data_IF_907636923709
#
_entry.id   IF_907636923709
#
_cell.length_a   1.000
_cell.length_b   1.000
_cell.length_c   1.000
_cell.angle_alpha   90.00
_cell.angle_beta   90.00
_cell.angle_gamma   90.00
#
_symmetry.space_group_name_H-M   'P 1'
#
loop_
_entity.id
_entity.type
_entity.pdbx_description
1 polymer ?
#
# COMPACT_ATOMS: atom_id res chain seq x y z
N UNK A 1 -23.82 9.81 -14.81
CA UNK A 1 -23.04 8.90 -13.62
C UNK A 1 -22.76 7.38 -13.60
N UNK A 2 -21.86 6.97 -14.34
CA UNK A 2 -21.57 5.18 -14.25
C UNK A 2 -20.57 5.09 -12.93
N UNK A 3 -20.74 4.18 -11.99
CA UNK A 3 -19.63 3.92 -10.95
C UNK A 3 -19.70 2.21 -10.45
N UNK A 4 -18.68 2.25 -10.23
CA UNK A 4 -18.76 0.61 -9.68
C UNK A 4 -18.90 0.67 -8.29
N UNK A 5 -18.92 1.68 -7.69
CA UNK A 5 -19.46 1.44 -6.12
C UNK A 5 -20.92 1.92 -6.07
N UNK A 6 -21.64 0.16 -5.91
CA UNK A 6 -23.15 -0.17 -6.16
C UNK A 6 -23.74 0.62 -4.96
N UNK A 7 -23.54 1.17 -3.58
CA UNK A 7 -24.07 1.47 -2.58
C UNK A 7 -24.36 2.85 -3.26
N UNK A 8 -23.66 3.67 -4.11
CA UNK A 8 -24.58 5.41 -4.68
C UNK A 8 -25.74 4.77 -5.45
N UNK A 9 -25.88 3.64 -5.94
CA UNK A 9 -27.58 3.47 -6.53
C UNK A 9 -28.67 3.83 -5.14
N UNK A 10 -28.12 3.64 -3.95
CA UNK A 10 -29.44 4.08 -3.16
C UNK A 10 -29.20 5.68 -2.44
N UNK A 11 -28.37 6.43 -3.01
CA UNK A 11 -28.14 7.84 -2.39
C UNK A 11 -29.57 8.70 -2.35
N UNK A 12 -30.09 8.20 -3.30
CA UNK A 12 -31.67 8.74 -3.63
C UNK A 12 -32.90 8.34 -2.75
N UNK A 13 -32.59 7.18 -2.42
CA UNK A 13 -33.64 6.35 -1.56
C UNK A 13 -32.93 6.04 -0.16
N UNK A 14 -32.14 6.49 0.17
CA UNK A 14 -31.88 6.66 1.51
C UNK A 14 -32.98 7.23 2.32
N UNK A 15 -33.30 6.95 3.66
CA UNK A 15 -34.51 7.41 4.25
C UNK A 15 -33.25 8.11 5.24
N UNK A 16 -33.61 9.45 5.70
CA UNK A 16 -32.72 9.99 6.73
C UNK A 16 -31.41 10.01 6.90
N UNK A 17 -30.55 10.50 5.57
CA UNK A 17 -29.18 10.25 5.96
C UNK A 17 -28.68 11.21 6.82
N UNK A 18 -27.61 10.74 7.75
CA UNK A 18 -26.99 11.29 8.66
C UNK A 18 -25.39 11.79 8.07
N UNK A 19 -24.94 12.88 8.55
CA UNK A 19 -23.22 13.01 8.55
C UNK A 19 -22.53 13.15 7.37
N UNK A 20 -21.73 12.24 6.57
CA UNK A 20 -20.99 12.62 5.45
C UNK A 20 -22.06 12.62 4.18
N UNK A 21 -22.70 11.53 4.35
CA UNK A 21 -23.94 10.80 2.81
C UNK A 21 -24.87 11.93 2.67
N UNK A 22 -25.37 12.50 3.78
CA UNK A 22 -26.42 13.86 3.90
C UNK A 22 -25.92 14.69 3.39
N UNK A 23 -24.91 15.20 3.29
CA UNK A 23 -24.11 17.05 3.17
C UNK A 23 -23.81 16.59 1.23
N UNK A 24 -23.31 15.20 1.33
CA UNK A 24 -23.38 14.92 -0.16
C UNK A 24 -24.61 14.54 -0.77
N UNK A 25 -25.30 14.00 -0.55
CA UNK A 25 -26.83 13.98 -1.36
C UNK A 25 -27.85 15.25 -1.29
N UNK A 26 -27.61 16.70 -0.55
CA UNK A 26 -27.96 18.02 -0.51
C UNK A 26 -26.77 18.63 -1.90
N UNK A 27 -25.37 18.52 -1.48
CA UNK A 27 -24.91 18.95 -2.86
C UNK A 27 -24.97 19.04 -4.11
N UNK A 28 -25.53 17.35 -4.20
CA UNK A 28 -25.66 17.02 -5.21
C UNK A 28 -27.26 17.25 -5.94
N UNK A 29 -28.09 17.06 -5.13
CA UNK A 29 -29.32 17.75 -5.48
C UNK A 29 -29.50 18.50 -6.55
N UNK A 30 -28.40 19.36 -6.75
CA UNK A 30 -28.10 20.98 -7.76
C UNK A 30 -28.33 20.51 -8.73
N UNK A 31 -28.16 19.11 -8.92
CA UNK A 31 -27.79 18.72 -10.30
C UNK A 31 -28.58 17.41 -10.76
N UNK A 32 -28.70 17.51 -12.06
CA UNK A 32 -29.74 16.48 -12.66
C UNK A 32 -28.95 15.16 -13.47
N UNK A 33 -28.63 14.01 -12.94
CA UNK A 33 -28.35 12.74 -12.76
C UNK A 33 -28.60 11.52 -12.71
N UNK A 34 -28.59 10.95 -13.44
CA UNK A 34 -28.79 8.70 -13.37
C UNK A 34 -27.45 8.61 -12.43
N UNK A 35 -27.55 7.60 -11.58
CA UNK A 35 -27.00 6.83 -11.13
C UNK A 35 -26.60 5.70 -11.84
N UNK A 36 -25.78 4.87 -12.29
CA UNK A 36 -25.62 3.85 -13.35
C UNK A 36 -24.71 2.77 -12.52
N UNK A 37 -24.68 1.66 -12.14
CA UNK A 37 -24.13 1.48 -11.80
C UNK A 37 -23.38 0.43 -12.95
N UNK A 38 -22.03 -0.05 -12.87
CA UNK A 38 -21.13 -0.95 -13.78
C UNK A 38 -20.13 -1.84 -12.75
N UNK A 39 -20.45 -2.70 -12.88
CA UNK A 39 -19.06 -3.89 -11.86
C UNK A 39 -17.30 -3.36 -12.87
N UNK A 40 -17.09 -3.38 -11.10
CA UNK A 40 -15.45 -2.50 -12.01
C UNK A 40 -14.45 -3.42 -13.18
N UNK A 41 -15.19 -4.87 -13.29
CA UNK A 41 -14.40 -6.07 -14.49
C UNK A 41 -15.13 -5.11 -15.90
N UNK A 42 -16.15 -4.78 -15.95
CA UNK A 42 -16.43 -4.17 -17.36
C UNK A 42 -16.32 -2.57 -17.03
N UNK A 43 -15.39 -1.68 -16.25
CA UNK A 43 -15.35 -0.41 -16.10
C UNK A 43 -14.09 -0.41 -16.70
N UNK A 44 -13.61 -0.72 -17.79
CA UNK A 44 -11.82 -0.90 -18.46
C UNK A 44 -11.59 0.60 -18.70
N UNK A 45 -12.13 1.48 -19.09
CA UNK A 45 -11.70 2.40 -19.91
C UNK A 45 -11.99 3.70 -18.44
N UNK A 46 -12.51 3.66 -17.64
CA UNK A 46 -12.63 4.97 -16.91
C UNK A 46 -11.19 4.27 -15.80
N UNK A 47 -11.25 2.69 -15.71
CA UNK A 47 -9.99 2.25 -14.50
C UNK A 47 -8.87 2.31 -15.29
N UNK A 48 -9.04 2.28 -16.51
CA UNK A 48 -7.40 2.56 -17.28
C UNK A 48 -6.92 4.06 -16.99
N UNK A 49 -7.99 4.98 -17.79
CA UNK A 49 -7.30 6.39 -17.45
C UNK A 49 -7.21 6.96 -16.10
N UNK A 50 -7.40 6.51 -15.00
CA UNK A 50 -7.18 6.45 -13.34
C UNK A 50 -6.44 5.73 -12.95
N UNK A 51 -5.68 4.39 -13.69
CA UNK A 51 -4.32 4.16 -12.98
C UNK A 51 -3.44 3.89 -14.46
N UNK A 52 -3.71 4.14 -15.13
CA UNK A 52 -2.62 4.52 -16.71
C UNK A 52 -2.29 5.92 -16.50
N UNK A 53 -1.58 6.67 -15.25
CA UNK A 53 -1.32 7.56 -15.73
C UNK A 53 -0.24 7.55 -16.75
N UNK A 54 0.06 8.13 -18.17
CA UNK A 54 1.17 7.93 -19.18
C UNK A 54 2.45 8.26 -18.07
N UNK A 55 3.21 7.57 -17.53
CA UNK A 55 4.54 8.17 -17.04
C UNK A 55 5.06 9.07 -18.48
N UNK A 56 4.84 10.71 -18.86
CA UNK A 56 5.47 10.92 -19.43
C UNK A 56 6.58 10.91 -18.62
N UNK A 57 7.58 10.09 -19.11
CA UNK A 57 8.60 10.54 -18.76
C UNK A 57 9.51 11.25 -19.78
N UNK A 58 9.51 12.49 -20.00
CA UNK A 58 10.25 13.13 -20.42
C UNK A 58 11.50 13.04 -20.07
N UNK A 59 11.80 12.74 -18.76
CA UNK A 59 13.18 12.57 -18.83
C UNK A 59 13.40 10.82 -19.36
N UNK A 60 13.54 10.95 -20.12
CA UNK A 60 14.73 10.19 -21.17
C UNK A 60 15.47 10.14 -20.75
N UNK A 61 16.19 9.94 -19.55
CA UNK A 61 17.16 9.96 -19.23
C UNK A 61 17.85 8.16 -19.56
N UNK A 62 18.64 8.27 -20.37
CA UNK A 62 19.14 7.35 -20.91
C UNK A 62 20.45 6.79 -19.70
N UNK A 63 20.13 5.99 -18.43
CA UNK A 63 21.16 6.42 -17.74
C UNK A 63 21.75 4.53 -18.34
N UNK A 64 20.87 4.12 -19.23
CA UNK A 64 21.98 2.56 -19.46
C UNK A 64 22.56 2.81 -21.24
N UNK A 65 22.79 4.53 -21.35
CA UNK A 65 23.56 4.33 -22.52
C UNK A 65 25.54 4.19 -22.25
N UNK A 66 25.50 4.66 -21.07
CA UNK A 66 26.83 4.64 -21.13
C UNK A 66 27.76 3.79 -20.51
N UNK A 67 27.13 2.40 -20.26
CA UNK A 67 27.77 1.35 -19.56
C UNK A 67 28.04 0.25 -20.96
N UNK A 68 29.84 0.60 -21.35
CA UNK A 68 30.40 0.39 -22.14
C UNK A 68 30.09 -1.25 -22.07
N UNK A 69 29.28 -2.27 -22.89
CA UNK A 69 28.97 -3.53 -23.03
C UNK A 69 30.36 -4.54 -22.57
N UNK A 70 31.37 -3.78 -22.56
CA UNK A 70 33.10 -4.49 -21.87
C UNK A 70 33.22 -4.93 -20.82
N UNK A 71 32.35 -3.91 -20.00
CA UNK A 71 32.10 -4.06 -18.04
C UNK A 71 30.99 -5.30 -17.74
N UNK A 72 30.31 -5.73 -18.76
CA UNK A 72 29.26 -6.13 -17.95
C UNK A 72 29.76 -7.92 -18.30
N UNK A 73 29.86 -8.55 -17.04
CA UNK A 73 30.46 -9.80 -16.05
C UNK A 73 29.36 -10.80 -15.84
N UNK A 74 27.86 -10.24 -15.96
CA UNK A 74 27.02 -11.25 -15.92
C UNK A 74 27.41 -12.22 -17.13
N UNK A 75 27.36 -13.67 -16.77
CA UNK A 75 27.47 -14.70 -17.79
C UNK A 75 26.23 -15.15 -17.94
N UNK A 76 25.33 -15.06 -17.28
CA UNK A 76 24.08 -15.45 -17.76
C UNK A 76 23.44 -14.79 -19.24
N UNK A 77 23.74 -13.11 -18.89
CA UNK A 77 23.27 -11.87 -19.20
C UNK A 77 24.21 -12.22 -20.97
N UNK A 78 25.04 -11.96 -20.47
CA UNK A 78 25.88 -12.67 -21.82
C UNK A 78 25.64 -14.10 -22.86
N UNK A 79 25.50 -14.67 -22.21
CA UNK A 79 25.74 -16.17 -22.79
C UNK A 79 23.82 -15.93 -23.74
N UNK A 80 22.95 -15.43 -22.71
CA UNK A 80 21.30 -15.04 -23.50
C UNK A 80 21.90 -14.11 -24.72
N UNK A 81 22.84 -13.16 -24.96
CA UNK A 81 22.85 -12.20 -25.31
C UNK A 81 23.96 -13.06 -27.24
N UNK A 82 24.15 -14.13 -26.57
CA UNK A 82 25.45 -14.82 -27.70
C UNK A 82 24.27 -15.73 -28.43
N UNK A 83 23.07 -16.44 -27.54
CA UNK A 83 22.18 -17.41 -28.05
C UNK A 83 21.12 -16.67 -29.18
N UNK A 84 21.00 -15.37 -28.43
CA UNK A 84 19.60 -14.78 -29.75
C UNK A 84 20.25 -14.09 -30.70
N UNK A 85 21.94 -13.69 -30.70
CA UNK A 85 22.36 -13.26 -31.64
C UNK A 85 22.50 -14.36 -33.23
N UNK A 86 23.17 -15.32 -31.92
CA UNK A 86 23.93 -16.66 -33.43
C UNK A 86 22.56 -17.15 -33.37
N UNK A 87 21.18 -17.10 -33.36
CA UNK A 87 19.93 -18.10 -33.71
C UNK A 87 18.66 -17.30 -33.10
N UNK A 88 18.71 -15.91 -34.09
CA UNK A 88 17.71 -15.57 -33.78
C UNK A 88 16.06 -16.47 -34.00
N UNK A 89 16.00 -17.00 -34.99
CA UNK A 89 14.48 -17.95 -34.86
C UNK A 89 14.14 -18.62 -34.09
N UNK A 90 15.26 -19.09 -32.85
CA UNK A 90 14.63 -19.68 -31.75
C UNK A 90 14.59 -19.14 -30.92
N UNK A 91 14.72 -18.00 -31.11
CA UNK A 91 14.37 -16.77 -29.43
C UNK A 91 13.20 -15.71 -30.24
N UNK A 92 11.91 -16.25 -30.84
CA UNK A 92 11.14 -15.24 -31.40
C UNK A 92 10.79 -13.63 -30.22
N UNK A 93 10.66 -14.44 -28.93
CA UNK A 93 10.27 -13.38 -27.91
C UNK A 93 11.64 -12.74 -27.62
N UNK A 94 12.66 -12.38 -28.37
CA UNK A 94 13.75 -12.10 -28.04
C UNK A 94 14.30 -11.30 -28.64
N UNK A 95 15.01 -10.11 -28.78
CA UNK A 95 15.52 -9.23 -29.49
C UNK A 95 17.08 -8.63 -29.40
N UNK A 96 17.19 -8.26 -30.13
CA UNK A 96 19.24 -7.50 -29.59
C UNK A 96 19.01 -5.92 -30.42
N UNK A 97 19.06 -4.89 -29.63
CA UNK A 97 19.27 -3.84 -30.59
C UNK A 97 20.25 -3.18 -30.05
N UNK A 98 21.18 -2.46 -30.40
CA UNK A 98 22.59 -1.74 -30.30
C UNK A 98 23.13 -2.29 -29.25
N UNK A 99 23.31 -3.58 -28.93
CA UNK A 99 24.10 -4.64 -28.62
C UNK A 99 23.46 -4.76 -26.93
N UNK A 100 22.16 -4.27 -27.10
CA UNK A 100 20.99 -4.72 -25.57
C UNK A 100 20.19 -5.64 -25.88
N UNK A 101 20.17 -6.72 -24.70
CA UNK A 101 19.12 -7.62 -24.67
C UNK A 101 17.86 -7.54 -24.54
N UNK A 102 16.96 -7.39 -25.29
CA UNK A 102 15.19 -7.37 -25.23
C UNK A 102 14.66 -8.52 -25.08
N UNK A 103 13.42 -8.60 -24.11
CA UNK A 103 12.24 -9.25 -23.83
C UNK A 103 11.05 -9.00 -24.08
N UNK A 104 10.27 -9.64 -24.88
CA UNK A 104 8.66 -9.48 -25.67
C UNK A 104 7.73 -9.82 -23.82
N UNK A 105 7.07 -8.63 -23.89
CA UNK A 105 6.15 -9.03 -22.76
C UNK A 105 5.08 -8.86 -23.03
N UNK A 106 3.55 -9.69 -22.64
CA UNK A 106 2.50 -9.27 -23.10
C UNK A 106 2.29 -8.15 -22.17
N UNK A 107 1.47 -7.54 -22.29
CA UNK A 107 1.40 -5.86 -20.82
C UNK A 107 -0.37 -6.70 -21.03
N UNK A 108 -0.84 -5.65 -20.12
CA UNK A 108 -2.00 -5.62 -19.22
C UNK A 108 -2.86 -5.18 -20.46
N UNK A 109 -2.74 -3.75 -21.07
CA UNK A 109 -3.41 -3.03 -21.68
C UNK A 109 -2.79 -2.66 -23.23
N UNK A 110 -2.83 -4.13 -24.36
CA UNK A 110 -2.02 -3.38 -25.58
C UNK A 110 -1.68 -2.24 -26.51
N UNK A 111 -2.93 -1.51 -25.60
CA UNK A 111 -3.40 -0.42 -26.73
C UNK A 111 -2.75 0.87 -25.69
N UNK A 112 -2.45 1.04 -24.80
CA UNK A 112 -2.16 2.03 -23.88
C UNK A 112 -0.53 2.16 -23.37
N UNK A 113 -0.20 0.56 -23.23
CA UNK A 113 1.07 0.42 -22.77
C UNK A 113 2.58 0.25 -24.22
N UNK A 114 3.28 1.01 -23.98
CA UNK A 114 4.14 1.39 -25.38
C UNK A 114 4.27 -0.03 -25.88
N UNK A 115 6.07 -0.03 -26.09
CA UNK A 115 6.79 -1.07 -27.02
C UNK A 115 6.49 -2.17 -25.73
N UNK A 116 6.18 -3.42 -26.47
CA UNK A 116 6.36 -4.72 -26.28
C UNK A 116 7.36 -5.18 -25.48
N UNK A 117 8.54 -4.56 -25.37
CA UNK A 117 9.76 -5.28 -25.39
C UNK A 117 10.33 -4.28 -24.23
N UNK A 118 11.07 -5.26 -23.14
CA UNK A 118 11.68 -4.91 -22.31
C UNK A 118 13.19 -5.14 -22.45
N UNK A 119 13.73 -3.94 -21.56
CA UNK A 119 14.94 -4.13 -21.70
C UNK A 119 15.27 -5.22 -20.62
N UNK A 120 16.56 -5.92 -20.89
CA UNK A 120 16.73 -6.93 -20.03
C UNK A 120 18.45 -6.56 -19.23
N UNK A 121 18.43 -6.81 -18.06
CA UNK A 121 19.26 -5.60 -17.24
C UNK A 121 20.39 -6.61 -16.53
N UNK A 122 21.42 -6.45 -17.18
CA UNK A 122 22.64 -7.61 -16.11
C UNK A 122 22.66 -6.68 -15.49
N UNK A 123 23.56 -8.03 -14.35
CA UNK A 123 23.64 -8.47 -12.63
C UNK A 123 23.95 -6.64 -12.23
N UNK A 124 24.90 -6.43 -12.72
CA UNK A 124 25.70 -5.30 -12.33
C UNK A 124 24.59 -3.74 -12.12
N UNK A 125 24.00 -3.80 -13.44
CA UNK A 125 22.79 -2.29 -13.26
C UNK A 125 21.28 -2.87 -12.37
N UNK A 126 21.18 -3.88 -12.00
CA UNK A 126 20.13 -4.26 -11.16
C UNK A 126 19.92 -3.36 -10.33
N UNK A 127 20.86 -3.09 -9.05
CA UNK A 127 20.75 -2.50 -8.34
C UNK A 127 20.62 -1.18 -8.49
N UNK A 128 21.21 -0.23 -9.49
CA UNK A 128 21.15 0.95 -9.73
C UNK A 128 19.42 1.38 -10.08
N UNK A 129 19.27 0.21 -10.46
CA UNK A 129 17.24 0.17 -11.61
C UNK A 129 16.14 0.53 -10.15
N UNK A 130 16.73 -0.98 -9.30
CA UNK A 130 15.74 -1.13 -8.23
C UNK A 130 15.67 0.17 -7.48
N UNK A 131 16.55 0.95 -7.26
CA UNK A 131 17.13 2.17 -6.44
C UNK A 131 16.24 3.36 -7.00
N UNK A 132 16.37 3.23 -8.67
CA UNK A 132 15.50 4.75 -8.89
C UNK A 132 14.29 4.39 -8.72
N UNK A 133 13.54 3.34 -8.71
CA UNK A 133 12.37 2.74 -8.77
C UNK A 133 11.68 2.84 -7.10
N UNK A 134 12.90 3.20 -6.28
CA UNK A 134 11.85 3.17 -5.35
C UNK A 134 12.45 4.32 -4.06
N UNK A 135 13.70 4.87 -4.31
CA UNK A 135 14.06 5.61 -3.82
C UNK A 135 13.72 7.01 -3.40
N UNK A 136 13.28 7.47 -4.97
CA UNK A 136 12.99 8.78 -5.11
C UNK A 136 11.43 9.21 -4.11
N UNK A 137 11.62 10.66 -3.63
CA UNK A 137 10.26 11.38 -3.36
C UNK A 137 9.20 10.82 -4.30
N UNK A 138 9.00 11.16 -5.27
CA UNK A 138 8.05 10.44 -6.04
C UNK A 138 7.34 9.18 -6.38
N UNK A 139 8.51 8.02 -5.87
CA UNK A 139 8.49 6.69 -6.19
C UNK A 139 7.72 6.66 -4.75
N UNK A 140 7.88 7.10 -3.69
CA UNK A 140 6.70 6.98 -2.48
C UNK A 140 7.40 6.04 -1.48
N UNK A 141 8.56 5.28 -1.70
CA UNK A 141 9.23 4.55 -1.29
C UNK A 141 7.96 2.91 -0.98
N UNK A 142 6.98 3.09 -2.27
CA UNK A 142 6.52 1.32 -2.56
C UNK A 142 6.89 0.40 -1.98
N UNK A 143 6.28 -0.16 -1.61
CA UNK A 143 6.14 -1.75 -1.54
C UNK A 143 6.24 -2.97 -2.32
N UNK A 144 7.10 -3.71 -2.16
CA UNK A 144 7.28 -5.04 -3.14
C UNK A 144 6.97 -5.05 -4.27
N UNK A 145 5.51 -5.71 -4.06
CA UNK A 145 4.97 -5.44 -5.40
C UNK A 145 4.54 -4.08 -6.51
N UNK A 146 4.54 -3.41 -5.63
CA UNK A 146 4.26 -1.94 -6.73
C UNK A 146 5.63 -1.27 -7.17
N UNK A 147 6.44 -1.88 -6.60
CA UNK A 147 8.15 -1.48 -7.27
C UNK A 147 8.67 -2.54 -8.46
N UNK A 148 7.92 -3.66 -8.19
CA UNK A 148 8.18 -4.40 -8.74
C UNK A 148 7.24 -4.25 -10.56
N UNK A 149 5.87 -3.74 -10.05
CA UNK A 149 5.09 -3.75 -11.45
C UNK A 149 5.56 -2.73 -12.07
N UNK A 150 6.07 -1.60 -11.63
CA UNK A 150 6.95 -0.40 -12.36
C UNK A 150 8.13 -0.92 -12.87
N UNK A 151 8.84 -1.88 -12.69
CA UNK A 151 10.15 -2.15 -12.83
C UNK A 151 9.62 -2.55 -14.15
N UNK A 152 9.07 -3.87 -14.04
CA UNK A 152 8.83 -4.89 -15.03
C UNK A 152 8.00 -4.59 -16.45
N UNK A 153 7.39 -2.52 -15.97
CA UNK A 153 6.90 -1.97 -17.63
C UNK A 153 8.18 -1.82 -18.45
N UNK A 154 9.28 -1.48 -17.98
CA UNK A 154 10.16 -0.72 -18.47
C UNK A 154 11.31 -2.02 -18.96
N UNK A 155 11.99 -2.95 -17.50
CA UNK A 155 12.89 -3.36 -17.53
C UNK A 155 12.31 -5.17 -17.47
N UNK A 156 13.29 -6.37 -17.49
CA UNK A 156 13.69 -7.58 -17.51
C UNK A 156 14.40 -7.84 -16.56
N UNK A 157 14.60 -8.95 -15.86
CA UNK A 157 15.52 -10.19 -15.66
C UNK A 157 15.37 -10.93 -14.87
N UNK A 158 15.88 -12.44 -14.49
CA UNK A 158 15.38 -13.78 -13.45
C UNK A 158 15.11 -13.17 -12.29
N UNK A 159 13.95 -13.57 -11.97
CA UNK A 159 13.96 -13.58 -10.20
C UNK A 159 13.83 -11.63 -9.78
N UNK A 160 13.27 -11.03 -10.61
CA UNK A 160 13.12 -9.64 -10.35
C UNK A 160 12.71 -9.42 -8.96
N UNK A 161 11.50 -9.95 -8.68
CA UNK A 161 11.06 -9.60 -7.68
C UNK A 161 11.63 -10.31 -6.29
N UNK A 162 12.75 -10.98 -5.86
CA UNK A 162 13.29 -11.31 -5.25
C UNK A 162 14.50 -10.52 -4.78
N UNK A 163 15.62 -9.56 -6.49
CA UNK A 163 16.05 -8.58 -6.05
C UNK A 163 15.60 -7.57 -5.28
N UNK A 164 14.20 -7.01 -5.63
CA UNK A 164 13.05 -5.96 -5.52
C UNK A 164 13.36 -5.98 -3.91
N UNK A 165 12.23 -7.44 -3.40
CA UNK A 165 12.48 -7.57 -1.92
C UNK A 165 13.37 -7.93 -1.37
N UNK A 166 14.49 -8.21 -1.30
CA UNK A 166 15.65 -8.06 -0.67
C UNK A 166 16.65 -6.45 -0.81
N UNK A 167 16.30 -5.63 -2.15
CA UNK A 167 16.45 -4.50 -1.29
C UNK A 167 15.64 -3.74 -0.55
N UNK A 168 14.30 -3.86 -0.99
CA UNK A 168 13.15 -3.20 0.10
C UNK A 168 13.60 -3.34 1.03
N UNK A 169 14.00 -4.84 1.72
CA UNK A 169 13.70 -4.55 3.50
C UNK A 169 14.77 -5.11 3.99
N UNK A 170 16.12 -4.00 3.24
CA UNK A 170 16.92 -3.63 3.87
C UNK A 170 16.58 -1.77 3.04
N UNK A 171 16.13 -1.39 3.15
CA UNK A 171 15.73 0.26 3.12
C UNK A 171 15.64 1.09 4.22
N UNK A 172 16.21 1.62 4.76
CA UNK A 172 16.44 2.24 6.58
C UNK A 172 14.84 2.86 6.40
N UNK A 173 14.62 3.63 5.12
CA UNK A 173 13.64 4.85 5.55
C UNK A 173 12.17 3.57 5.44
N UNK A 174 12.08 3.07 4.46
CA UNK A 174 11.02 1.75 4.76
C UNK A 174 10.83 1.03 6.16
N UNK A 175 11.76 0.89 6.70
CA UNK A 175 12.35 -0.06 7.98
C UNK A 175 12.14 0.82 9.46
N UNK A 176 11.91 2.50 9.07
CA UNK A 176 11.70 3.48 10.18
C UNK A 176 10.24 3.57 10.03
N UNK A 177 9.91 3.57 8.99
CA UNK A 177 8.24 3.73 8.83
C UNK A 177 6.93 2.88 8.98
N UNK A 178 7.10 1.61 8.54
CA UNK A 178 6.51 0.33 8.22
C UNK A 178 6.15 0.05 9.57
N UNK A 179 4.90 0.62 10.07
CA UNK A 179 4.38 -0.09 11.56
C UNK A 179 4.30 -2.21 11.76
N UNK A 180 4.54 -2.81 12.82
CA UNK A 180 5.19 -3.34 12.57
C UNK A 180 3.64 -4.44 12.57
N UNK A 181 3.46 -5.16 11.49
CA UNK A 181 2.15 -5.82 11.63
C UNK A 181 2.22 -7.26 12.10
N UNK A 182 3.04 -7.28 12.51
CA UNK A 182 2.89 -8.61 13.56
C UNK A 182 2.18 -7.97 14.57
N UNK A 183 1.09 -8.73 15.38
CA UNK A 183 -0.06 -8.78 16.38
C UNK A 183 0.99 -8.99 17.44
N UNK A 184 0.81 -8.32 18.65
CA UNK A 184 1.69 -8.24 19.75
C UNK A 184 1.75 -10.15 19.86
N UNK A 185 2.68 -10.43 20.53
CA UNK A 185 2.42 -12.16 21.02
C UNK A 185 1.94 -11.26 22.33
N UNK A 186 0.64 -11.68 22.44
CA UNK A 186 0.20 -11.19 23.77
C UNK A 186 -1.10 -12.29 23.59
N UNK A 187 -1.16 -13.21 24.53
CA UNK A 187 -2.50 -13.82 25.01
C UNK A 187 -3.27 -12.90 25.96
N UNK A 188 -3.88 -12.52 25.55
CA UNK A 188 -4.98 -11.57 26.32
C UNK A 188 -4.51 -12.26 27.88
N UNK A 189 -4.03 -11.71 28.90
CA UNK A 189 -3.78 -11.43 30.31
C UNK A 189 -4.09 -13.31 30.35
N UNK A 190 -3.18 -14.42 30.74
CA UNK A 190 -2.75 -15.55 30.71
C UNK A 190 -3.67 -15.47 32.53
N UNK A 191 -5.08 -15.99 32.39
CA UNK A 191 -5.78 -15.86 33.66
C UNK A 191 -5.75 -14.63 34.42
N UNK A 192 -6.11 -13.77 34.30
CA UNK A 192 -6.61 -12.89 35.20
C UNK A 192 -7.37 -13.44 36.66
N UNK A 193 -7.10 -13.32 37.74
CA UNK A 193 -7.37 -13.58 38.83
C UNK A 193 -8.49 -13.44 39.49
N UNK A 194 -8.96 -15.13 39.01
CA UNK A 194 -10.52 -14.87 39.59
C UNK A 194 -10.77 -14.44 40.56
N UNK A 195 -11.58 -13.60 40.99
CA UNK A 195 -12.17 -13.12 42.78
C UNK A 195 -13.68 -14.67 42.86
N UNK A 196 -13.47 -15.12 44.01
CA UNK A 196 -14.13 -16.39 44.24
C UNK A 196 -15.04 -16.34 45.20
N UNK A 197 -15.19 -14.93 45.64
CA UNK A 197 -16.06 -14.38 46.81
C UNK A 197 -16.13 -12.81 46.53
N UNK A 198 -16.96 -11.87 47.41
CA UNK A 198 -16.73 -10.02 47.28
C UNK A 198 -15.40 -9.74 47.99
N UNK A 199 -15.40 -8.49 47.85
CA UNK A 199 -13.88 -7.54 47.53
C UNK A 199 -12.87 -8.43 47.93
N UNK A 200 -12.58 -9.62 47.43
CA UNK A 200 -10.90 -10.73 46.90
C UNK A 200 -10.36 -9.86 45.43
N UNK A 201 -11.09 -8.99 44.96
CA UNK A 201 -10.36 -8.21 43.93
C UNK A 201 -11.18 -7.11 43.74
N UNK A 202 -10.04 -5.76 43.59
CA UNK A 202 -10.62 -4.32 43.45
C UNK A 202 -10.26 -3.91 42.06
N UNK A 203 -11.19 -3.09 41.27
CA UNK A 203 -10.74 -2.66 39.79
C UNK A 203 -11.19 -1.36 40.58
N UNK A 204 -10.02 -0.62 40.62
CA UNK A 204 -9.70 1.08 40.69
C UNK A 204 -9.86 1.60 39.22
N UNK A 205 -10.34 3.01 38.97
CA UNK A 205 -10.38 4.17 37.87
C UNK A 205 -10.58 5.02 38.31
N UNK A 206 -9.59 6.20 37.71
CA UNK A 206 -9.66 7.56 37.81
C UNK A 206 -10.34 7.84 36.86
N UNK A 207 -11.50 8.73 37.18
CA UNK A 207 -11.96 9.58 35.81
C UNK A 207 -11.87 10.86 35.59
N UNK A 208 -11.24 11.98 34.98
CA UNK A 208 -10.93 13.47 34.99
C UNK A 208 -9.99 13.81 34.17
N UNK A 209 -9.92 15.10 34.00
CA UNK A 209 -10.49 16.01 34.81
C UNK A 209 -11.87 16.04 34.15
N UNK A 210 -12.95 15.91 34.95
CA UNK A 210 -14.06 16.86 34.53
C UNK A 210 -14.96 17.87 34.79
N UNK A 211 -15.57 18.68 34.17
CA UNK A 211 -16.14 20.06 34.21
C UNK A 211 -16.27 20.21 35.90
N UNK A 212 -15.64 21.23 36.46
CA UNK A 212 -15.64 21.72 37.91
C UNK A 212 -17.02 21.67 38.69
N UNK A 213 -17.68 20.93 39.75
CA UNK A 213 -18.92 21.14 40.09
C UNK A 213 -18.69 22.01 40.81
N UNK A 214 -19.90 22.83 41.39
CA UNK A 214 -19.80 24.26 42.81
C UNK A 214 -19.25 23.80 43.70
N UNK A 215 -19.38 22.60 44.33
CA UNK A 215 -18.35 21.98 45.45
C UNK A 215 -16.99 21.79 44.76
N UNK A 216 -16.24 22.04 43.45
CA UNK A 216 -14.77 21.83 43.52
C UNK A 216 -14.30 20.30 43.14
N UNK A 217 -15.26 19.72 42.90
CA UNK A 217 -14.82 18.33 42.96
C UNK A 217 -14.89 18.41 40.87
N UNK A 218 -13.98 17.43 40.62
CA UNK A 218 -13.09 17.47 39.17
C UNK A 218 -12.58 15.77 38.71
N UNK A 219 -12.58 14.77 39.82
CA UNK A 219 -12.25 13.10 39.21
C UNK A 219 -13.22 12.69 40.34
N UNK A 220 -13.33 11.52 39.32
CA UNK A 220 -14.51 10.18 40.41
C UNK A 220 -13.51 9.25 39.57
N UNK A 221 -13.44 8.66 41.20
CA UNK A 221 -12.70 6.71 41.54
C UNK A 221 -13.70 6.41 41.60
N UNK A 222 -13.73 5.23 40.53
CA UNK A 222 -14.53 4.29 40.68
C UNK A 222 -13.98 3.04 41.90
N UNK A 223 -14.38 2.59 42.05
CA UNK A 223 -14.27 1.15 43.38
C UNK A 223 -15.28 0.41 42.64
N UNK A 224 -14.55 -0.97 42.31
CA UNK A 224 -15.81 -1.63 41.47
C UNK A 224 -15.11 -3.76 42.44
N UNK A 225 -15.91 -4.16 42.85
CA UNK A 225 -15.77 -5.25 42.75
C UNK A 225 -15.72 -6.44 42.22
N UNK A 226 -14.78 -6.70 41.98
CA UNK A 226 -14.67 -7.72 40.43
C UNK A 226 -15.76 -9.44 40.69
N UNK A 227 -15.84 -9.26 41.84
CA UNK A 227 -16.76 -10.82 41.83
C UNK A 227 -18.29 -9.87 41.98
N UNK A 228 -19.18 -9.58 42.72
CA UNK A 228 -20.23 -8.67 42.95
C UNK A 228 -20.84 -8.02 41.48
N UNK A 229 -19.77 -7.40 40.71
CA UNK A 229 -19.86 -5.91 40.32
C UNK A 229 -20.57 -5.19 40.83
N UNK A 230 -20.35 -4.98 42.40
CA UNK A 230 -20.86 -3.70 42.97
C UNK A 230 -19.91 -2.77 42.93
N UNK A 231 -20.24 -1.72 42.52
CA UNK A 231 -19.60 -0.48 42.41
C UNK A 231 -19.46 0.92 43.35
N UNK A 232 -18.62 1.69 43.56
CA UNK A 232 -18.60 2.56 44.64
C UNK A 232 -18.06 3.91 43.19
N UNK A 233 -18.44 4.92 43.94
CA UNK A 233 -18.19 6.18 43.36
C UNK A 233 -17.82 7.15 43.84
N UNK A 234 -17.01 7.63 43.66
CA UNK A 234 -16.30 8.77 45.18
C UNK A 234 -16.09 10.11 44.37
N UNK A 235 -16.40 11.26 44.62
CA UNK A 235 -16.34 12.34 44.22
C UNK A 235 -15.10 13.04 44.42
N UNK A 236 -13.88 13.49 43.49
CA UNK A 236 -12.49 13.70 43.89
C UNK A 236 -12.20 15.74 43.72
N UNK A 237 -11.51 16.40 44.10
CA UNK A 237 -10.91 17.45 44.03
C UNK A 237 -9.78 17.61 43.12
N UNK A 238 -8.89 16.86 43.48
CA UNK A 238 -7.30 16.83 43.09
C UNK A 238 -6.94 15.04 43.31
N UNK A 239 -6.28 14.87 41.53
CA UNK A 239 -5.37 13.48 41.80
C UNK A 239 -4.45 13.43 41.99
N UNK A 240 -3.98 13.27 43.28
CA UNK A 240 -2.37 12.94 43.78
C UNK A 240 -1.80 11.44 43.17
N UNK A 241 -0.59 11.39 43.37
CA UNK A 241 0.68 10.35 42.68
C UNK A 241 0.76 9.82 43.78
#
# INVERSE_FOLDING_TARGET
>A
VITDHYSLKWLHKIKDPVGRIARWAVRLQQYDFDIVHRAGKNHTVPDALSRAVPIIDEHQVNVIDDVVTEQIKDKWYLKQLNRVVNQPERYPLWTVENNKLFKKSKPRYPDITGTPWLQVVPKELRKGIIREHHDPPLCGHLGIFKTTARITEKFYWPKIRADVASYINRCTICLATKPEQKRPLGNMLSAQPTADRPWKLVSLDLMGPLPRTRSGYVYILSVMDCFSKFALFFPLRSATS
#
